data_IF_584078987474
#
_entry.id   IF_584078987474
#
_cell.length_a   1.000
_cell.length_b   1.000
_cell.length_c   1.000
_cell.angle_alpha   90.00
_cell.angle_beta   90.00
_cell.angle_gamma   90.00
#
_symmetry.space_group_name_H-M   'P 1'
#
loop_
_entity.id
_entity.type
_entity.pdbx_description
1 polymer ?
#
# COMPACT_ATOMS: atom_id res chain seq x y z
N UNK A 1 3.19 3.67 -9.64
CA UNK A 1 1.90 3.90 -9.00
C UNK A 1 1.69 3.42 -7.64
N UNK A 2 1.18 4.50 -7.59
CA UNK A 2 0.87 5.17 -5.93
C UNK A 2 -0.78 3.99 -5.94
N UNK A 3 -0.68 3.07 -5.29
CA UNK A 3 -1.55 1.55 -4.95
C UNK A 3 -3.07 2.51 -3.85
N UNK A 4 -2.36 2.87 -3.60
CA UNK A 4 -2.84 2.98 -1.77
C UNK A 4 -4.75 3.61 -1.48
N UNK A 5 -4.64 4.55 -2.31
CA UNK A 5 -5.67 5.46 -2.34
C UNK A 5 -7.31 4.46 -2.63
N UNK A 6 -6.94 3.64 -3.57
CA UNK A 6 -8.11 2.58 -4.27
C UNK A 6 -9.02 1.97 -3.14
N UNK A 7 -8.81 1.86 -1.68
CA UNK A 7 -9.36 1.10 -1.19
C UNK A 7 -9.58 2.71 0.14
N UNK A 8 -9.82 3.76 0.26
CA UNK A 8 -10.13 4.56 0.78
C UNK A 8 -11.75 5.29 0.50
N UNK A 9 -12.83 4.66 1.24
CA UNK A 9 -13.91 5.76 0.59
C UNK A 9 -14.20 7.36 1.03
N UNK A 10 -13.75 7.97 -0.03
CA UNK A 10 -13.40 9.43 0.82
C UNK A 10 -15.02 9.94 1.34
N UNK A 11 -16.24 9.57 1.13
CA UNK A 11 -17.36 10.21 1.65
C UNK A 11 -17.78 9.69 2.93
N UNK A 12 -16.99 8.44 3.49
CA UNK A 12 -16.96 8.25 4.47
C UNK A 12 -15.44 8.37 5.46
N UNK A 13 -14.77 8.83 5.13
CA UNK A 13 -13.06 8.99 5.78
C UNK A 13 -13.14 7.93 6.45
N UNK A 14 -12.78 6.51 5.34
CA UNK A 14 -12.53 5.37 5.96
C UNK A 14 -12.26 4.13 4.95
N UNK A 15 -11.44 3.82 5.90
CA UNK A 15 -10.12 3.16 4.56
C UNK A 15 -10.58 1.38 5.05
N UNK A 16 -10.34 0.57 3.91
CA UNK A 16 -11.34 -0.91 3.59
C UNK A 16 -10.04 -1.61 4.52
N UNK A 17 -8.69 -1.11 4.07
CA UNK A 17 -7.49 -1.81 4.42
C UNK A 17 -6.50 -1.36 5.08
N UNK A 18 -6.07 -1.83 6.45
CA UNK A 18 -5.58 -1.23 7.16
C UNK A 18 -3.66 -0.80 6.68
N UNK A 19 -3.60 -1.97 5.71
CA UNK A 19 -1.86 -1.74 5.18
C UNK A 19 -1.60 -1.32 4.56
N UNK A 20 -2.97 -0.89 3.40
CA UNK A 20 -3.08 0.74 2.55
C UNK A 20 -3.12 2.04 3.71
N UNK A 21 -3.91 1.99 4.29
CA UNK A 21 -3.71 3.28 5.46
C UNK A 21 -2.72 3.78 5.77
N UNK A 22 -1.60 2.52 6.19
CA UNK A 22 -0.21 2.59 6.72
C UNK A 22 0.42 2.95 5.58
N UNK A 23 0.48 2.60 4.87
CA UNK A 23 1.67 3.16 3.34
C UNK A 23 0.81 4.15 2.59
N UNK A 24 -0.31 4.65 2.70
CA UNK A 24 -0.41 5.89 2.70
C UNK A 24 -0.08 6.92 3.75
N UNK A 25 -0.38 6.93 5.44
CA UNK A 25 0.41 7.67 5.92
C UNK A 25 1.96 7.64 5.88
N UNK A 26 2.44 6.40 5.78
CA UNK A 26 4.32 6.44 5.47
C UNK A 26 4.21 7.70 4.12
N UNK A 27 3.42 7.30 3.32
CA UNK A 27 3.55 8.22 1.95
C UNK A 27 3.56 9.54 2.58
N UNK A 28 2.44 9.85 3.48
CA UNK A 28 2.57 11.37 3.87
C UNK A 28 3.79 11.89 4.67
N UNK A 29 4.43 10.72 5.48
CA UNK A 29 5.43 11.20 6.18
C UNK A 29 6.47 11.88 5.80
N UNK A 30 6.90 10.55 4.61
CA UNK A 30 7.77 11.28 3.78
C UNK A 30 7.50 12.55 2.52
N UNK A 31 6.26 12.58 2.20
CA UNK A 31 6.27 13.77 1.84
C UNK A 31 5.84 14.88 2.49
N UNK A 32 5.92 14.95 3.76
CA UNK A 32 6.21 16.07 5.05
C UNK A 32 7.60 16.39 4.50
N UNK A 33 8.41 15.87 5.12
CA UNK A 33 9.62 16.05 5.19
C UNK A 33 10.43 17.17 3.82
N UNK A 34 10.58 18.54 4.50
CA UNK A 34 11.17 19.22 3.54
C UNK A 34 12.35 18.35 2.74
N UNK A 35 12.90 18.86 1.82
CA UNK A 35 13.78 18.37 0.72
C UNK A 35 13.52 17.52 -0.23
N UNK A 36 11.97 17.58 -0.47
CA UNK A 36 12.41 16.91 -2.16
C UNK A 36 12.38 15.67 -2.04
N UNK A 37 12.07 14.74 -0.85
CA UNK A 37 13.13 13.45 -0.98
C UNK A 37 11.81 12.26 -1.97
N UNK A 38 10.63 12.73 -2.04
CA UNK A 38 9.63 11.57 -2.65
C UNK A 38 8.88 13.02 -3.54
N UNK A 39 8.43 12.55 -4.60
CA UNK A 39 7.73 13.44 -5.77
C UNK A 39 6.50 12.53 -6.16
N UNK A 40 5.65 13.31 -6.34
CA UNK A 40 4.22 12.77 -6.85
C UNK A 40 4.06 13.73 -8.68
N UNK A 41 4.00 13.11 -9.76
CA UNK A 41 3.82 13.92 -10.38
C UNK A 41 2.87 13.27 -11.40
N UNK A 42 2.00 14.02 -11.91
CA UNK A 42 1.14 13.72 -12.80
C UNK A 42 1.26 13.20 -14.67
N UNK A 43 1.47 12.26 -15.14
CA UNK A 43 1.84 11.76 -16.68
C UNK A 43 1.22 11.20 -17.31
N UNK A 44 1.43 11.46 -18.78
CA UNK A 44 0.51 11.27 -20.02
C UNK A 44 2.18 10.05 -20.37
N UNK A 45 1.08 8.92 -20.27
CA UNK A 45 1.85 7.57 -20.85
C UNK A 45 1.00 7.10 -22.55
N UNK A 46 1.48 6.10 -23.55
CA UNK A 46 2.10 5.58 -24.27
C UNK A 46 0.13 5.32 -24.69
N UNK A 47 -1.08 5.30 -24.27
CA UNK A 47 -2.46 5.28 -23.69
C UNK A 47 -3.24 6.68 -24.16
N UNK A 48 -2.51 7.64 -23.90
CA UNK A 48 -2.91 8.84 -24.02
C UNK A 48 -3.74 9.27 -22.84
N UNK A 49 -3.78 8.70 -21.69
CA UNK A 49 -4.49 8.47 -20.47
C UNK A 49 -3.57 8.78 -19.47
N UNK A 50 -4.06 9.54 -18.11
CA UNK A 50 -3.06 10.05 -17.10
C UNK A 50 -2.98 8.97 -16.69
N UNK A 51 -1.45 9.14 -15.89
CA UNK A 51 -1.19 8.25 -15.06
C UNK A 51 -0.03 8.93 -13.96
N UNK A 52 0.68 8.29 -12.77
CA UNK A 52 1.51 8.97 -11.92
C UNK A 52 2.76 8.21 -11.43
N UNK A 53 3.88 9.64 -11.84
CA UNK A 53 5.12 9.18 -11.46
C UNK A 53 5.53 9.39 -10.03
N UNK A 54 5.91 8.68 -8.87
CA UNK A 54 6.18 8.56 -8.13
C UNK A 54 7.64 8.52 -7.81
N UNK A 55 8.36 9.38 -7.67
CA UNK A 55 10.32 9.40 -8.12
C UNK A 55 10.57 9.69 -6.51
N UNK A 56 11.86 8.86 -6.25
CA UNK A 56 12.56 8.98 -4.92
C UNK A 56 13.80 9.09 -5.04
N UNK A 57 14.43 10.43 -4.48
CA UNK A 57 15.53 10.76 -4.16
C UNK A 57 16.58 9.68 -3.51
N UNK A 58 17.30 8.65 -4.16
CA UNK A 58 18.40 7.99 -3.55
C UNK A 58 19.14 8.21 -2.32
N UNK A 59 20.17 9.02 -3.45
CA UNK A 59 20.73 10.21 -2.22
C UNK A 59 20.27 10.40 -1.17
N UNK A 60 19.39 10.52 -0.49
CA UNK A 60 18.62 11.73 0.19
C UNK A 60 18.20 10.19 1.24
N UNK A 61 18.17 8.98 0.49
CA UNK A 61 17.58 8.12 2.13
C UNK A 61 18.24 8.05 3.41
N UNK A 62 18.81 7.94 3.31
CA UNK A 62 20.13 7.61 4.56
C UNK A 62 19.69 9.37 5.82
N UNK A 63 20.10 10.81 4.30
CA UNK A 63 19.94 11.64 5.40
C UNK A 63 18.02 12.00 5.71
N UNK A 64 17.48 12.38 4.72
CA UNK A 64 15.81 12.85 5.07
C UNK A 64 14.94 11.82 5.00
N UNK A 65 15.23 10.47 4.58
CA UNK A 65 14.00 9.31 4.21
C UNK A 65 14.13 8.59 5.65
N UNK A 66 15.64 8.51 6.28
CA UNK A 66 15.83 7.28 7.73
C UNK A 66 15.23 8.06 8.46
N UNK A 67 15.35 9.51 9.19
CA UNK A 67 15.04 10.61 9.96
C UNK A 67 13.52 11.07 9.73
N UNK A 68 13.13 11.12 8.54
CA UNK A 68 11.19 11.66 8.94
C UNK A 68 10.30 9.99 9.01
N UNK A 69 10.87 8.89 8.69
CA UNK A 69 10.28 7.61 9.30
C UNK A 69 11.01 7.56 11.08
N UNK A 70 12.07 7.63 11.19
CA UNK A 70 12.19 7.53 12.60
C UNK A 70 11.49 8.64 13.59
N UNK A 71 11.82 9.70 13.30
CA UNK A 71 10.70 10.84 14.16
C UNK A 71 9.42 10.57 14.20
N UNK A 72 9.06 9.49 12.73
CA UNK A 72 7.69 9.39 12.98
C UNK A 72 7.26 8.19 14.06
N UNK A 73 8.42 7.27 13.58
CA UNK A 73 8.20 6.05 14.50
C UNK A 73 8.84 6.36 16.00
N UNK A 74 9.22 7.34 16.26
CA UNK A 74 9.66 7.61 17.67
C UNK A 74 8.59 8.54 18.70
N UNK A 75 7.14 8.95 17.64
CA UNK A 75 6.17 9.49 18.16
C UNK A 75 4.97 8.33 18.12
N UNK A 76 4.98 7.25 17.40
CA UNK A 76 4.41 6.08 17.30
C UNK A 76 4.47 5.17 18.41
N UNK A 77 5.67 4.88 18.61
CA UNK A 77 6.05 3.88 19.65
C UNK A 77 5.79 3.85 21.23
N UNK A 78 6.05 5.38 21.59
CA UNK A 78 5.52 5.57 22.92
C UNK A 78 3.94 5.71 22.94
N UNK A 79 3.37 5.95 22.00
CA UNK A 79 1.54 6.06 22.31
C UNK A 79 1.24 4.76 22.78
N UNK A 80 1.98 3.80 22.09
CA UNK A 80 0.99 2.31 21.78
C UNK A 80 2.09 1.77 22.80
N UNK A 81 2.81 2.52 23.67
CA UNK A 81 3.53 1.46 24.78
C UNK A 81 2.57 1.77 26.43
N UNK A 82 2.10 3.41 26.01
CA UNK A 82 1.45 4.11 27.03
C UNK A 82 -0.11 3.60 27.21
N UNK A 83 -0.23 2.55 26.08
CA UNK A 83 -1.79 2.94 25.46
C UNK A 83 -2.82 4.62 25.57
N UNK A 84 -2.29 5.40 25.00
CA UNK A 84 -2.47 6.41 24.93
C UNK A 84 -3.29 6.56 23.44
N UNK A 85 -4.37 6.09 23.34
CA UNK A 85 -4.85 6.16 22.02
C UNK A 85 -5.53 7.42 22.06
N UNK A 86 -5.91 8.61 22.98
CA UNK A 86 -5.92 10.01 22.59
C UNK A 86 -5.25 10.60 21.31
N UNK A 87 -3.79 10.57 21.99
CA UNK A 87 -2.53 11.04 20.86
C UNK A 87 -2.32 10.55 19.63
N UNK A 88 -2.56 9.31 19.93
CA UNK A 88 -1.99 7.88 18.64
C UNK A 88 -2.95 8.19 17.77
N UNK A 89 -4.20 8.54 17.99
CA UNK A 89 -5.82 8.63 16.85
C UNK A 89 -5.44 10.04 16.56
N UNK A 90 -5.09 10.94 17.26
CA UNK A 90 -5.18 12.25 16.57
C UNK A 90 -4.19 12.51 15.35
N UNK A 91 -3.11 12.22 16.15
CA UNK A 91 -1.72 11.67 14.91
C UNK A 91 -2.12 11.09 13.68
N UNK A 92 -2.63 9.88 14.17
CA UNK A 92 -2.47 8.54 12.78
C UNK A 92 -3.70 9.22 11.51
N UNK A 93 -4.86 10.11 12.39
CA UNK A 93 -5.90 10.80 11.50
C UNK A 93 -5.35 11.37 10.96
N UNK A 94 -4.64 12.42 11.31
CA UNK A 94 -4.22 13.49 10.64
C UNK A 94 -3.30 13.11 9.33
N UNK A 95 -2.52 12.02 9.21
CA UNK A 95 -1.56 11.52 8.06
C UNK A 95 -2.79 10.53 7.35
N UNK A 96 -3.73 10.29 7.67
CA UNK A 96 -4.46 8.95 7.08
C UNK A 96 -5.38 9.81 6.50
N UNK A 97 -6.01 10.44 6.87
CA UNK A 97 -6.96 11.42 5.95
C UNK A 97 -6.47 11.87 4.92
N UNK A 98 -7.07 12.04 3.67
CA UNK A 98 -7.23 11.97 1.81
C UNK A 98 -7.68 13.43 1.63
N UNK A 99 -8.31 13.73 2.00
CA UNK A 99 -9.52 14.74 1.76
C UNK A 99 -8.44 16.18 2.96
N UNK A 100 -7.54 16.39 2.94
CA UNK A 100 -7.13 17.52 3.28
C UNK A 100 -6.47 18.78 2.84
N UNK A 101 -7.00 19.87 2.81
CA UNK A 101 -6.21 20.40 2.26
C UNK A 101 -4.30 21.05 2.64
N UNK A 102 -4.09 20.17 3.60
CA UNK A 102 -2.77 20.29 4.63
C UNK A 102 -2.00 19.37 3.38
N UNK A 103 -2.58 18.53 2.59
CA UNK A 103 -1.87 17.76 2.05
C UNK A 103 -1.26 18.31 0.90
N UNK A 104 0.05 17.92 0.24
CA UNK A 104 1.07 18.70 -0.38
C UNK A 104 0.80 17.99 -1.80
N UNK A 105 -0.24 17.48 -2.02
CA UNK A 105 -0.99 16.59 -3.22
C UNK A 105 -2.01 16.60 -3.86
N UNK A 106 -2.64 16.69 -4.50
CA UNK A 106 -4.05 16.42 -4.76
C UNK A 106 -4.80 14.84 -4.90
N UNK A 107 -4.84 14.35 -3.74
CA UNK A 107 -4.90 12.61 -3.83
C UNK A 107 -5.94 12.73 -3.89
N UNK A 108 -7.37 13.22 -3.96
CA UNK A 108 -8.67 12.74 -4.24
C UNK A 108 -8.53 13.05 -5.43
N UNK A 109 -7.83 13.54 -6.46
CA UNK A 109 -7.45 13.72 -8.23
C UNK A 109 -6.98 12.65 -8.97
N UNK A 110 -5.52 11.87 -7.84
CA UNK A 110 -4.86 11.24 -8.05
C UNK A 110 -5.82 9.65 -7.38
N UNK A 111 -6.85 9.71 -6.80
CA UNK A 111 -7.50 8.06 -6.81
C UNK A 111 -8.40 8.18 -7.82
N UNK A 112 -8.62 8.89 -8.30
CA UNK A 112 -9.21 8.67 -9.75
C UNK A 112 -8.50 7.83 -10.48
N UNK A 113 -7.45 8.51 -11.08
CA UNK A 113 -6.60 7.88 -11.79
C UNK A 113 -6.20 6.45 -11.62
N UNK A 114 -6.24 6.52 -10.21
CA UNK A 114 -5.30 5.05 -9.88
C UNK A 114 -6.51 4.09 -10.12
N UNK A 115 -7.35 4.42 -9.88
CA UNK A 115 -8.76 3.55 -9.86
C UNK A 115 -9.34 3.62 -11.56
N UNK A 116 -8.73 3.91 -12.22
CA UNK A 116 -8.73 3.73 -13.67
C UNK A 116 -7.56 3.21 -14.15
N UNK A 117 -6.06 2.98 -13.49
CA UNK A 117 -4.94 1.71 -13.97
C UNK A 117 -5.04 0.86 -12.64
N UNK A 118 -6.16 0.85 -11.97
CA UNK A 118 -6.20 -0.70 -11.00
C UNK A 118 -6.04 -2.03 -12.14
N UNK A 119 -6.05 -2.74 -11.76
CA UNK A 119 -5.08 -3.80 -11.77
C UNK A 119 -5.88 -5.00 -10.65
N UNK A 120 -6.87 -6.23 -11.27
CA UNK A 120 -7.50 -6.89 -10.44
C UNK A 120 -6.35 -7.95 -9.80
N UNK A 121 -6.52 -8.27 -8.31
CA UNK A 121 -5.96 -8.59 -7.42
C UNK A 121 -5.37 -10.09 -8.25
N UNK A 122 -3.86 -10.69 -8.33
CA UNK A 122 -3.42 -11.57 -8.29
C UNK A 122 -3.66 -13.11 -7.78
N UNK A 123 -4.56 -13.77 -8.10
CA UNK A 123 -4.65 -15.26 -7.79
C UNK A 123 -3.43 -16.28 -7.54
N UNK A 124 -3.75 -17.28 -6.82
CA UNK A 124 -2.63 -17.80 -6.50
C UNK A 124 -3.26 -19.64 -6.50
N UNK A 125 -2.17 -19.89 -7.45
CA UNK A 125 -2.78 -21.54 -7.06
C UNK A 125 -1.69 -22.15 -6.35
N UNK A 126 -2.50 -23.16 -5.82
CA UNK A 126 -1.58 -23.56 -4.63
C UNK A 126 -1.20 -25.07 -4.89
N UNK A 127 -0.26 -25.46 -4.32
CA UNK A 127 0.40 -27.04 -4.16
C UNK A 127 -0.67 -27.55 -3.62
N UNK A 128 -0.42 -28.98 -3.95
CA UNK A 128 -0.61 -30.40 -2.76
C UNK A 128 -0.12 -31.00 -2.48
N UNK A 129 -0.13 -31.74 -1.16
CA UNK A 129 0.49 -32.97 -0.84
C UNK A 129 0.02 -34.08 -0.59
N UNK A 130 0.75 -34.81 -1.53
CA UNK A 130 -0.04 -36.65 -1.50
C UNK A 130 0.86 -37.59 -0.41
N UNK A 131 0.28 -38.66 0.31
CA UNK A 131 1.74 -39.65 0.90
C UNK A 131 1.55 -40.96 0.19
N UNK A 132 2.70 -40.92 -0.54
CA UNK A 132 2.79 -42.08 -1.20
C UNK A 132 3.97 -43.22 -0.72
N UNK A 133 3.94 -44.02 -0.54
CA UNK A 133 4.70 -45.61 0.35
C UNK A 133 5.73 -44.96 1.51
N UNK A 134 4.28 -44.04 2.66
CA UNK A 134 5.28 -43.19 3.66
C UNK A 134 5.87 -41.90 3.30
N UNK A 135 6.16 -41.42 2.18
CA UNK A 135 6.56 -40.35 1.35
C UNK A 135 5.95 -39.19 1.57
N UNK A 136 6.00 -37.58 1.34
CA UNK A 136 5.17 -36.81 0.79
C UNK A 136 5.99 -36.74 -0.34
N UNK A 137 4.73 -36.39 -1.54
CA UNK A 137 4.75 -35.69 -2.49
C UNK A 137 3.99 -34.30 -2.55
N UNK A 138 4.66 -33.69 -3.24
CA UNK A 138 4.26 -32.47 -3.38
C UNK A 138 3.44 -32.50 -5.09
N UNK A 139 2.78 -32.11 -5.46
CA UNK A 139 1.78 -31.98 -6.69
C UNK A 139 1.79 -30.06 -6.78
N UNK A 140 2.19 -29.53 -7.89
CA UNK A 140 1.95 -28.08 -8.05
C UNK A 140 1.65 -28.17 -9.67
N UNK A 141 0.76 -27.14 -9.63
CA UNK A 141 -0.63 -27.04 -10.75
C UNK A 141 -0.11 -25.72 -11.84
N UNK A 142 -0.14 -26.13 -12.65
CA UNK A 142 -0.37 -24.70 -14.05
C UNK A 142 -0.78 -23.23 -12.76
N UNK A 143 -0.36 -22.10 -13.36
CA UNK A 143 -0.90 -21.04 -12.81
C UNK A 143 -2.14 -20.01 -14.00
N UNK A 144 -3.21 -21.37 -14.06
CA UNK A 144 -4.35 -21.02 -14.78
C UNK A 144 -5.95 -20.95 -14.21
N UNK A 145 -6.35 -20.90 -14.96
CA UNK A 145 -7.45 -20.93 -13.80
C UNK A 145 -8.38 -22.85 -13.63
N UNK A 146 -7.97 -23.56 -14.76
CA UNK A 146 -8.34 -24.98 -14.64
C UNK A 146 -7.40 -25.17 -13.77
N UNK A 147 -5.86 -24.90 -13.62
CA UNK A 147 -5.02 -25.13 -12.79
C UNK A 147 -5.18 -24.65 -11.43
N UNK A 148 -6.07 -24.18 -10.93
CA UNK A 148 -6.32 -23.65 -9.57
C UNK A 148 -8.02 -24.28 -9.19
N UNK A 149 -8.46 -24.46 -10.55
CA UNK A 149 -9.76 -25.68 -9.98
C UNK A 149 -9.07 -26.77 -9.82
N UNK A 150 -8.09 -27.07 -10.42
CA UNK A 150 -7.73 -28.96 -10.45
C UNK A 150 -7.05 -28.88 -8.81
N UNK A 151 -6.43 -27.80 -8.62
CA UNK A 151 -5.42 -27.78 -7.62
C UNK A 151 -6.65 -27.80 -5.73
N UNK A 152 -7.71 -27.67 -6.48
CA UNK A 152 -9.12 -27.41 -5.55
C UNK A 152 -9.78 -29.05 -5.33
N UNK A 153 -10.04 -29.23 -6.52
CA UNK A 153 -10.51 -31.01 -6.82
C UNK A 153 -9.73 -31.81 -6.22
N UNK A 154 -8.69 -32.10 -6.36
CA UNK A 154 -7.74 -32.88 -5.90
C UNK A 154 -7.10 -32.68 -4.48
N UNK A 155 -7.75 -31.47 -3.29
CA UNK A 155 -7.29 -31.31 -2.31
C UNK A 155 -7.20 -32.25 -0.87
N UNK A 156 -8.58 -32.88 -1.52
CA UNK A 156 -9.35 -33.90 -0.53
C UNK A 156 -9.44 -34.98 -1.39
#
# INVERSE_FOLDING_TARGET
MCKYTNVCIPKADSWLQAHSQARYVMLQVTLESCEDFVKIEKVTVSDDKPDLLLTLDRSKLASVGKKAIGDFLGKLQPYRSAANIAAAKEMYDKYSLVASEENKCPFLEYRKIVMDRKKPRRMFVQANTFLESDKGKLKTYPSTPEGMSQSWMERF
#
